data_IF_316558406613
#
_entry.id   IF_316558406613
#
_cell.length_a   1.000
_cell.length_b   1.000
_cell.length_c   1.000
_cell.angle_alpha   90.00
_cell.angle_beta   90.00
_cell.angle_gamma   90.00
#
_symmetry.space_group_name_H-M   'P 1'
#
loop_
_entity.id
_entity.type
_entity.pdbx_description
1 polymer ?
#
# COMPACT_ATOMS: atom_id res chain seq x y z
N UNK A 1 -41.01 13.21 -39.93
CA UNK A 1 -40.96 13.54 -38.67
C UNK A 1 -40.68 12.42 -38.07
N UNK A 2 -40.42 11.30 -38.61
CA UNK A 2 -40.39 9.70 -37.49
C UNK A 2 -38.55 9.70 -37.98
N UNK A 3 -38.04 10.32 -38.68
CA UNK A 3 -36.49 10.39 -38.84
C UNK A 3 -36.18 11.21 -37.85
N UNK A 4 -36.15 12.17 -37.40
CA UNK A 4 -35.61 13.30 -36.57
C UNK A 4 -35.68 12.98 -35.58
N UNK A 5 -37.53 11.88 -34.85
CA UNK A 5 -37.13 11.67 -33.57
C UNK A 5 -36.82 10.47 -33.47
N UNK A 6 -36.10 9.61 -34.19
CA UNK A 6 -35.16 8.14 -34.31
C UNK A 6 -33.82 8.59 -33.96
N UNK A 7 -33.45 9.53 -34.98
CA UNK A 7 -32.02 10.21 -34.45
C UNK A 7 -32.19 10.78 -32.77
N UNK A 8 -33.05 11.51 -32.62
CA UNK A 8 -33.16 12.26 -31.33
C UNK A 8 -32.90 11.27 -30.17
N UNK A 9 -33.67 10.01 -30.13
CA UNK A 9 -33.37 8.66 -29.07
C UNK A 9 -32.54 8.30 -29.92
N UNK A 10 -31.87 8.07 -30.54
CA UNK A 10 -31.04 6.91 -30.83
C UNK A 10 -29.30 7.75 -30.31
N UNK A 11 -29.06 9.32 -30.06
CA UNK A 11 -28.47 9.85 -29.91
C UNK A 11 -28.24 9.56 -27.98
N UNK A 12 -29.77 10.40 -27.65
CA UNK A 12 -29.96 9.95 -26.01
C UNK A 12 -29.64 8.80 -25.42
N UNK A 13 -29.28 7.42 -26.25
CA UNK A 13 -29.46 6.10 -26.13
C UNK A 13 -27.75 5.72 -26.01
N UNK A 14 -27.37 6.91 -26.97
CA UNK A 14 -25.91 6.42 -27.11
C UNK A 14 -24.83 7.47 -26.28
N UNK A 15 -25.67 8.44 -25.78
CA UNK A 15 -25.03 9.51 -25.02
C UNK A 15 -24.65 9.04 -23.27
N UNK A 16 -26.59 7.65 -23.15
CA UNK A 16 -27.01 7.64 -21.81
C UNK A 16 -25.74 6.00 -22.12
N UNK A 17 -25.19 5.51 -22.73
CA UNK A 17 -24.68 4.41 -22.80
C UNK A 17 -22.88 5.15 -22.17
N UNK A 18 -22.88 5.87 -22.97
CA UNK A 18 -21.51 6.54 -23.03
C UNK A 18 -21.10 7.48 -21.67
N UNK A 19 -21.85 7.80 -21.26
CA UNK A 19 -21.98 8.11 -19.51
C UNK A 19 -21.97 7.01 -18.27
N UNK A 20 -22.57 5.76 -18.57
CA UNK A 20 -22.15 4.65 -17.93
C UNK A 20 -21.14 4.28 -18.05
N UNK A 21 -20.56 4.10 -19.15
CA UNK A 21 -19.16 3.52 -19.87
C UNK A 21 -17.97 4.16 -18.91
N UNK A 22 -18.25 5.52 -19.48
CA UNK A 22 -17.41 6.75 -18.78
C UNK A 22 -17.45 6.38 -17.24
N UNK A 23 -18.32 6.43 -16.99
CA UNK A 23 -18.38 6.35 -14.99
C UNK A 23 -17.62 5.13 -14.58
N UNK A 24 -18.16 3.49 -15.32
CA UNK A 24 -17.24 2.80 -14.70
C UNK A 24 -16.04 2.41 -15.14
N UNK A 25 -15.57 3.27 -16.30
CA UNK A 25 -13.92 3.18 -16.53
C UNK A 25 -13.50 4.19 -15.30
N UNK A 26 -14.26 5.04 -15.26
CA UNK A 26 -13.27 6.59 -14.28
C UNK A 26 -13.33 5.87 -12.51
N UNK A 27 -14.31 5.11 -12.62
CA UNK A 27 -14.70 3.80 -11.04
C UNK A 27 -13.75 3.31 -11.05
N UNK A 28 -13.19 2.41 -12.24
CA UNK A 28 -11.99 1.67 -12.14
C UNK A 28 -10.23 2.13 -12.52
N UNK A 29 -9.95 3.36 -12.92
CA UNK A 29 -9.09 4.21 -12.74
C UNK A 29 -9.04 4.16 -11.50
N UNK A 30 -9.89 4.77 -10.62
CA UNK A 30 -9.46 5.31 -9.43
C UNK A 30 -9.38 4.14 -8.42
N UNK A 31 -9.83 2.58 -8.65
CA UNK A 31 -9.84 1.22 -7.94
C UNK A 31 -7.91 1.43 -8.11
N UNK A 32 -7.78 1.50 -9.98
CA UNK A 32 -6.21 0.52 -10.22
C UNK A 32 -5.41 2.14 -9.41
N UNK A 33 -5.63 3.17 -9.44
CA UNK A 33 -4.83 4.61 -8.89
C UNK A 33 -4.43 4.31 -7.42
N UNK A 34 -5.51 3.90 -6.52
CA UNK A 34 -5.84 3.54 -5.28
C UNK A 34 -4.76 2.69 -4.92
N UNK A 35 -4.62 1.35 -5.56
CA UNK A 35 -4.23 -0.17 -5.52
C UNK A 35 -2.22 0.27 -5.80
N UNK A 36 -2.34 1.47 -6.94
CA UNK A 36 -0.88 1.68 -7.31
C UNK A 36 -0.65 2.29 -6.22
N UNK A 37 -1.15 3.29 -5.04
CA UNK A 37 -0.81 4.39 -4.45
C UNK A 37 -0.64 3.37 -3.27
N UNK A 38 -1.48 2.56 -2.54
CA UNK A 38 -1.36 1.73 -1.31
C UNK A 38 0.05 0.30 -2.01
N UNK A 39 0.35 -0.08 -2.82
CA UNK A 39 1.40 -1.03 -3.77
C UNK A 39 3.19 -0.19 -3.37
N UNK A 40 3.02 1.19 -3.58
CA UNK A 40 4.21 2.14 -3.49
C UNK A 40 4.64 2.12 -2.05
N UNK A 41 3.26 2.54 -1.17
CA UNK A 41 3.30 2.83 0.45
C UNK A 41 3.74 1.15 1.02
N UNK A 42 3.71 0.31 0.44
CA UNK A 42 4.06 -0.61 1.34
C UNK A 42 5.51 -1.08 1.04
N UNK A 43 5.76 -0.73 -0.75
CA UNK A 43 7.48 -1.17 -0.74
C UNK A 43 7.99 0.06 -0.01
N UNK A 44 7.34 1.81 -0.26
CA UNK A 44 8.68 2.31 1.08
C UNK A 44 8.43 1.61 2.50
N UNK A 45 7.36 0.92 2.55
CA UNK A 45 7.63 0.33 4.19
C UNK A 45 8.54 -0.86 4.42
N UNK A 46 8.67 -1.93 3.16
CA UNK A 46 9.84 -2.48 2.84
C UNK A 46 11.48 -2.39 2.67
N UNK A 47 11.52 -1.12 2.87
CA UNK A 47 12.58 -0.33 2.29
C UNK A 47 13.02 0.39 3.81
N UNK A 48 12.33 0.45 4.08
CA UNK A 48 12.24 1.04 5.69
C UNK A 48 12.66 0.00 6.61
N UNK A 49 11.51 -1.20 6.76
CA UNK A 49 12.00 -1.93 7.28
C UNK A 49 13.28 -2.81 6.84
N UNK A 50 13.94 -3.08 6.31
CA UNK A 50 15.49 -3.48 5.74
C UNK A 50 16.43 -2.43 6.15
N UNK A 51 16.28 -1.30 6.46
CA UNK A 51 17.08 0.09 6.83
C UNK A 51 17.27 -0.57 8.66
N UNK A 52 16.05 -0.90 8.96
CA UNK A 52 15.95 -0.97 10.58
C UNK A 52 16.47 -2.38 10.90
N UNK A 53 16.35 -3.43 10.20
CA UNK A 53 17.28 -4.88 10.56
C UNK A 53 18.66 -4.21 10.43
N UNK A 54 18.88 -3.47 9.33
CA UNK A 54 20.46 -3.81 8.77
C UNK A 54 21.14 -2.60 10.57
N UNK A 55 20.46 -1.69 10.56
CA UNK A 55 20.93 -0.97 11.74
C UNK A 55 20.47 -2.16 13.21
N UNK A 56 19.46 -2.87 13.22
CA UNK A 56 20.13 -3.61 14.82
C UNK A 56 20.94 -4.97 14.33
N UNK A 57 21.01 -5.04 12.79
CA UNK A 57 22.44 -6.04 13.17
C UNK A 57 23.84 -5.19 13.11
N UNK A 58 23.91 -3.91 12.59
CA UNK A 58 24.83 -2.82 13.29
C UNK A 58 25.31 -2.52 14.86
N UNK A 59 24.26 -2.58 15.00
CA UNK A 59 24.13 -2.10 16.60
C UNK A 59 24.59 -3.64 17.40
N UNK A 60 24.49 -4.30 16.83
CA UNK A 60 24.21 -6.00 17.59
C UNK A 60 26.35 -6.64 17.68
N UNK A 61 26.07 -6.02 16.22
CA UNK A 61 27.99 -6.23 15.70
C UNK A 61 29.01 -5.38 16.61
N UNK A 62 28.47 -4.42 16.39
CA UNK A 62 29.02 -3.20 17.11
C UNK A 62 29.60 -3.58 18.91
N UNK A 63 28.08 -4.23 19.87
CA UNK A 63 27.96 -4.39 21.08
C UNK A 63 28.87 -5.50 20.69
N UNK A 64 28.68 -6.32 20.56
CA UNK A 64 29.74 -7.87 20.37
C UNK A 64 31.89 -7.33 20.37
N UNK A 65 31.31 -6.49 19.30
CA UNK A 65 33.09 -6.06 18.99
C UNK A 65 33.00 -4.96 20.30
N UNK A 66 33.09 -4.26 21.06
CA UNK A 66 32.93 -3.71 21.94
C UNK A 66 33.20 -4.49 23.23
N UNK A 67 32.82 -5.88 23.21
CA UNK A 67 33.31 -6.89 24.02
C UNK A 67 31.70 -7.32 25.35
N UNK A 68 31.53 -6.44 24.56
CA UNK A 68 29.90 -6.77 25.31
C UNK A 68 29.34 -8.25 25.64
N UNK A 69 29.01 -8.79 26.54
CA UNK A 69 28.02 -10.47 26.43
C UNK A 69 26.96 -10.20 25.33
N UNK A 70 26.98 -11.31 24.96
CA UNK A 70 25.12 -11.38 24.31
C UNK A 70 24.08 -10.88 25.30
N UNK A 71 24.22 -11.36 25.72
CA UNK A 71 22.90 -11.11 27.23
C UNK A 71 22.81 -9.73 26.95
N UNK A 72 23.55 -9.11 27.22
CA UNK A 72 23.64 -7.30 26.67
C UNK A 72 22.66 -6.65 25.30
N UNK A 73 23.19 -7.24 24.51
CA UNK A 73 22.72 -7.21 23.13
C UNK A 73 21.21 -7.24 23.31
N UNK A 74 20.87 -8.12 24.00
CA UNK A 74 19.64 -8.67 24.03
C UNK A 74 18.20 -7.41 24.91
N UNK A 75 18.91 -6.78 25.71
CA UNK A 75 18.52 -5.86 26.40
C UNK A 75 19.16 -4.48 26.23
N UNK A 76 19.83 -4.06 25.29
CA UNK A 76 20.14 -3.10 24.44
C UNK A 76 18.86 -2.28 24.35
N UNK A 77 18.83 -0.88 24.73
CA UNK A 77 17.88 0.12 24.80
C UNK A 77 17.78 0.80 23.38
N UNK A 78 18.80 0.83 22.43
CA UNK A 78 18.62 1.17 20.71
C UNK A 78 17.79 -0.22 20.23
N UNK A 79 18.23 -1.01 20.45
CA UNK A 79 17.81 -2.57 19.59
C UNK A 79 15.93 -2.59 20.05
N UNK A 80 16.19 -2.22 21.30
CA UNK A 80 14.98 -2.72 21.66
C UNK A 80 13.78 -1.69 21.05
N UNK A 81 14.28 -0.36 20.67
CA UNK A 81 13.51 0.98 20.26
C UNK A 81 13.20 0.39 18.45
N UNK A 82 14.62 0.09 17.79
CA UNK A 82 14.80 -0.67 16.90
C UNK A 82 13.38 -1.49 16.55
N UNK A 83 13.29 -2.72 17.22
CA UNK A 83 12.46 -3.41 17.22
C UNK A 83 11.24 -3.01 17.54
N UNK A 84 10.71 -2.07 18.40
CA UNK A 84 9.33 -1.84 18.27
C UNK A 84 8.83 -0.80 17.25
N UNK A 85 10.19 -0.30 16.82
CA UNK A 85 9.68 0.78 15.12
C UNK A 85 9.88 -0.28 14.05
N UNK A 86 10.17 -1.56 14.00
CA UNK A 86 9.72 -2.40 13.15
C UNK A 86 8.94 -3.04 12.87
N UNK A 87 8.23 -3.14 14.31
CA UNK A 87 6.58 -3.64 14.65
C UNK A 87 5.68 -2.87 14.28
N UNK A 88 5.88 -1.90 14.69
CA UNK A 88 4.88 -0.60 14.02
C UNK A 88 4.48 -0.87 12.40
N UNK A 89 6.11 -0.92 11.62
CA UNK A 89 5.99 -0.49 10.90
C UNK A 89 5.19 -2.12 10.22
N UNK A 90 4.97 -2.75 10.25
CA UNK A 90 4.68 -4.47 10.46
C UNK A 90 3.41 -4.36 10.67
N UNK A 91 2.43 -3.47 11.38
CA UNK A 91 1.90 -3.41 11.27
C UNK A 91 0.57 -2.86 10.43
N UNK A 92 1.49 -1.83 10.32
CA UNK A 92 0.94 -0.63 9.19
C UNK A 92 1.13 -1.62 7.51
N UNK A 93 2.07 -2.09 7.49
CA UNK A 93 1.98 -2.88 6.35
C UNK A 93 1.06 -3.80 5.91
N UNK A 94 0.56 -4.60 7.41
CA UNK A 94 -0.61 -5.42 7.16
C UNK A 94 -2.07 -5.00 6.75
N UNK A 95 -1.87 -3.85 7.23
CA UNK A 95 -3.37 -2.99 7.18
C UNK A 95 -3.29 -2.25 5.84
N UNK A 96 -2.24 -2.15 4.79
CA UNK A 96 -2.38 -1.36 3.96
C UNK A 96 -2.35 -2.62 2.91
N UNK A 97 -1.83 -4.19 2.99
CA UNK A 97 -2.17 -5.78 2.21
C UNK A 97 -3.75 -5.42 2.58
N UNK A 98 -4.31 -5.44 4.13
CA UNK A 98 -5.67 -5.70 3.95
C UNK A 98 -6.52 -4.94 3.36
N UNK A 99 -6.11 -3.32 2.81
CA UNK A 99 -6.60 -2.60 2.26
C UNK A 99 -6.97 -2.86 0.80
N UNK A 100 -5.68 -3.36 0.26
CA UNK A 100 -5.85 -3.82 -1.29
C UNK A 100 -6.69 -5.43 -1.23
N UNK A 101 -6.93 -6.17 -0.42
CA UNK A 101 -7.38 -7.00 -0.37
C UNK A 101 -8.83 -6.67 -0.38
N UNK A 102 -9.08 -5.73 0.60
CA UNK A 102 -10.95 -5.38 0.20
C UNK A 102 -11.13 -4.61 -1.25
N UNK A 103 -9.57 -3.76 -1.66
CA UNK A 103 -10.05 -3.30 -3.09
C UNK A 103 -10.53 -4.22 -4.40
N UNK A 104 -9.68 -4.93 -4.04
CA UNK A 104 -9.21 -6.41 -5.16
C UNK A 104 -11.21 -6.94 -5.11
N UNK A 105 -11.49 -7.63 -3.79
CA UNK A 105 -12.72 -8.08 -3.34
C UNK A 105 -13.84 -7.46 -3.99
N UNK A 106 -13.55 -6.02 -4.08
CA UNK A 106 -15.03 -5.08 -4.11
C UNK A 106 -15.39 -4.82 -6.22
N UNK A 107 -13.92 -5.70 -6.91
CA UNK A 107 -14.12 -5.43 -8.36
C UNK A 107 -14.72 -7.14 -8.37
#
# INVERSE_FOLDING_TARGET
MGLLQRLKHDLKSGLATLRLGTAQAANRALEETELLRLRLEVRRIDQQLQELYRDVGERAVSLREAGEPAERVMYDTEIARLVKDIQQLKDTSHKLEAEMEEIRNAE
#
